data_IF_109823463370
#
_entry.id   IF_109823463370
#
_cell.length_a   1.000
_cell.length_b   1.000
_cell.length_c   1.000
_cell.angle_alpha   90.00
_cell.angle_beta   90.00
_cell.angle_gamma   90.00
#
_symmetry.space_group_name_H-M   'P 1'
#
loop_
_entity.id
_entity.type
_entity.pdbx_description
1 polymer ?
#
# COMPACT_ATOMS: atom_id res chain seq x y z
N UNK A 1 27.32 15.93 6.67
CA UNK A 1 27.78 15.40 6.09
C UNK A 1 28.25 14.16 5.74
N UNK A 2 27.77 12.85 5.41
CA UNK A 2 27.08 11.51 5.01
C UNK A 2 28.48 10.67 3.64
N UNK A 3 29.09 10.35 4.33
CA UNK A 3 29.88 9.27 3.17
C UNK A 3 29.33 8.67 2.30
N UNK A 4 29.84 7.48 1.95
CA UNK A 4 28.60 7.36 0.06
C UNK A 4 29.48 5.99 0.00
N UNK A 5 29.11 4.71 0.05
CA UNK A 5 29.53 3.59 -0.66
C UNK A 5 28.73 2.89 -1.53
N UNK A 6 29.22 2.58 -2.47
CA UNK A 6 28.13 2.54 -3.82
C UNK A 6 28.26 2.22 -5.25
N UNK A 7 27.14 2.32 -6.12
CA UNK A 7 26.11 1.15 -6.10
C UNK A 7 27.00 -0.26 -5.98
N UNK A 8 25.99 -0.76 -5.37
CA UNK A 8 26.67 -2.90 -5.11
C UNK A 8 25.57 -3.20 -5.71
N UNK A 9 26.19 -4.26 -6.26
CA UNK A 9 25.00 -5.32 -6.74
C UNK A 9 24.47 -6.32 -5.17
N UNK A 10 23.44 -5.77 -4.75
CA UNK A 10 22.60 -6.51 -3.47
C UNK A 10 22.04 -8.23 -3.75
N UNK A 11 22.35 -8.52 -5.10
CA UNK A 11 22.25 -10.22 -5.22
C UNK A 11 23.53 -10.79 -5.46
N UNK A 12 24.78 -10.31 -4.98
CA UNK A 12 26.47 -10.58 -5.12
C UNK A 12 26.24 -10.73 -3.23
N UNK A 13 26.41 -11.94 -2.82
CA UNK A 13 26.87 -11.85 -1.57
C UNK A 13 28.09 -11.44 -1.30
N UNK A 14 29.03 -12.09 -2.07
CA UNK A 14 30.13 -11.94 -1.79
C UNK A 14 31.02 -10.06 -1.98
N UNK A 15 30.42 -9.51 -2.98
CA UNK A 15 30.69 -8.20 -2.81
C UNK A 15 29.48 -7.61 -1.57
N UNK A 16 28.66 -7.62 -1.03
CA UNK A 16 27.78 -7.39 0.24
C UNK A 16 28.84 -7.41 1.44
N UNK A 17 29.33 -8.44 1.54
CA UNK A 17 30.09 -9.19 2.78
C UNK A 17 31.40 -7.82 2.71
N UNK A 18 31.90 -7.41 1.43
CA UNK A 18 33.23 -6.70 1.47
C UNK A 18 32.44 -5.21 1.70
N UNK A 19 31.47 -4.69 1.26
CA UNK A 19 31.41 -3.39 1.27
C UNK A 19 30.32 -3.08 2.76
N UNK A 20 30.12 -4.29 3.30
CA UNK A 20 29.41 -4.22 4.62
C UNK A 20 30.73 -4.41 5.74
N UNK A 21 32.00 -4.91 5.64
CA UNK A 21 33.13 -5.16 6.68
C UNK A 21 33.69 -3.71 6.36
N UNK A 22 33.90 -2.81 5.20
CA UNK A 22 34.49 -1.64 5.29
C UNK A 22 33.57 -0.38 5.55
N UNK A 23 32.32 -0.36 5.53
CA UNK A 23 31.22 0.61 6.13
C UNK A 23 31.69 -0.04 7.95
N UNK A 24 31.55 -1.35 8.04
CA UNK A 24 31.54 -1.28 9.67
C UNK A 24 33.29 -0.69 10.34
N UNK A 25 34.31 -0.19 9.46
CA UNK A 25 35.39 -0.41 9.46
C UNK A 25 35.40 1.75 9.63
N UNK A 26 34.50 2.27 9.04
CA UNK A 26 34.51 3.76 8.80
C UNK A 26 34.01 4.52 10.00
N UNK A 27 34.83 5.18 10.49
CA UNK A 27 34.82 6.23 11.56
C UNK A 27 33.46 7.24 11.41
N UNK A 28 31.88 7.15 11.68
CA UNK A 28 31.04 8.12 11.01
C UNK A 28 30.10 7.75 10.32
N UNK A 29 29.21 8.62 10.45
CA UNK A 29 27.80 8.29 9.69
C UNK A 29 27.98 7.56 7.90
N UNK A 30 27.67 6.35 6.95
CA UNK A 30 27.66 6.45 6.03
C UNK A 30 26.52 5.46 5.58
N UNK A 31 26.38 6.29 4.51
CA UNK A 31 25.48 5.14 3.20
C UNK A 31 25.73 4.59 2.30
N UNK A 32 25.58 2.92 2.46
CA UNK A 32 25.40 1.67 1.90
C UNK A 32 24.20 1.89 0.60
N UNK A 33 24.99 2.46 -0.40
CA UNK A 33 23.76 2.15 -1.40
C UNK A 33 23.68 0.63 -2.55
N UNK A 34 22.77 -0.41 -2.05
CA UNK A 34 22.23 -1.53 -2.37
C UNK A 34 21.78 -1.76 -3.33
N UNK A 35 21.69 -2.07 -4.36
CA UNK A 35 20.70 -1.96 -5.78
C UNK A 35 20.24 -3.53 -5.74
N UNK A 36 19.13 -3.69 -5.95
CA UNK A 36 18.27 -4.88 -6.09
C UNK A 36 17.56 -5.39 -6.78
N UNK A 37 17.01 -6.55 -7.49
CA UNK A 37 16.10 -6.41 -8.40
C UNK A 37 14.79 -7.50 -7.30
N UNK A 38 13.41 -6.55 -7.05
CA UNK A 38 12.55 -7.24 -6.76
C UNK A 38 11.76 -8.43 -7.68
N UNK A 39 12.22 -9.70 -6.62
CA UNK A 39 11.42 -11.19 -6.99
C UNK A 39 12.73 -11.60 -8.36
N UNK A 40 13.94 -11.44 -7.61
CA UNK A 40 15.18 -12.21 -8.72
C UNK A 40 15.39 -13.11 -8.70
N UNK A 41 15.36 -13.96 -9.12
CA UNK A 41 15.30 -15.64 -9.77
C UNK A 41 14.36 -16.22 -9.74
N UNK A 42 12.97 -15.26 -9.81
CA UNK A 42 11.67 -16.06 -9.87
C UNK A 42 10.91 -15.08 -11.47
N UNK A 43 10.75 -15.44 -12.61
CA UNK A 43 10.57 -14.84 -14.02
C UNK A 43 9.09 -14.31 -13.32
N UNK A 44 8.38 -14.83 -12.89
CA UNK A 44 6.65 -13.83 -13.23
C UNK A 44 6.95 -12.74 -11.85
N UNK A 45 7.46 -12.72 -11.06
CA UNK A 45 7.73 -11.72 -9.69
C UNK A 45 8.65 -10.93 -10.49
N UNK A 46 10.19 -11.49 -11.18
CA UNK A 46 10.55 -10.25 -11.88
C UNK A 46 10.31 -9.14 -12.72
N UNK A 47 9.10 -10.03 -13.35
CA UNK A 47 8.00 -9.24 -14.71
C UNK A 47 7.14 -8.93 -14.07
N UNK A 48 7.05 -8.70 -12.75
CA UNK A 48 5.53 -7.89 -12.30
C UNK A 48 5.87 -6.33 -12.05
N UNK A 49 4.39 -5.79 -12.50
CA UNK A 49 4.56 -4.35 -12.70
C UNK A 49 3.70 -3.56 -11.80
N UNK A 50 2.82 -4.61 -11.20
CA UNK A 50 1.67 -4.20 -10.53
C UNK A 50 1.34 -4.60 -8.79
N UNK A 51 2.72 -5.57 -8.58
CA UNK A 51 2.95 -5.71 -7.09
C UNK A 51 2.17 -6.98 -6.81
N UNK A 52 1.45 -7.42 -7.46
CA UNK A 52 1.10 -9.55 -7.46
C UNK A 52 1.88 -9.94 -6.95
N UNK A 53 3.25 -9.89 -6.59
CA UNK A 53 4.09 -10.48 -5.76
C UNK A 53 4.72 -10.02 -4.69
N UNK A 54 4.25 -9.10 -4.22
CA UNK A 54 4.94 -8.39 -3.15
C UNK A 54 4.26 -9.74 -1.60
N UNK A 55 2.65 -9.93 -1.98
CA UNK A 55 2.88 -10.89 -0.94
C UNK A 55 1.59 -11.59 -1.33
N UNK A 56 2.00 -13.13 -1.40
CA UNK A 56 1.09 -13.99 -2.18
C UNK A 56 0.70 -15.04 -1.38
N UNK A 57 -0.54 -15.52 -1.55
CA UNK A 57 -0.99 -16.86 -1.17
C UNK A 57 -0.32 -18.02 -1.42
N UNK A 58 -0.28 -19.59 -1.17
CA UNK A 58 0.05 -20.33 -1.69
C UNK A 58 -0.37 -20.92 -3.36
N UNK A 59 0.69 -20.86 -4.03
CA UNK A 59 0.51 -20.65 -5.68
C UNK A 59 2.09 -21.81 -6.31
N UNK A 60 1.21 -22.04 -7.45
CA UNK A 60 2.11 -23.34 -8.51
C UNK A 60 3.46 -22.69 -8.76
N UNK A 61 4.57 -23.30 -8.45
CA UNK A 61 5.38 -22.72 -9.06
C UNK A 61 5.95 -22.70 -10.20
N UNK A 62 5.72 -23.89 -11.00
CA UNK A 62 5.69 -23.67 -12.35
C UNK A 62 5.23 -23.22 -13.45
N UNK A 63 3.87 -22.26 -13.08
CA UNK A 63 2.65 -21.62 -13.67
C UNK A 63 3.10 -20.25 -13.27
N UNK A 64 2.94 -20.25 -11.85
CA UNK A 64 2.65 -18.65 -11.07
C UNK A 64 0.91 -18.87 -10.61
N UNK A 65 0.41 -19.55 -10.75
CA UNK A 65 -1.06 -19.41 -10.31
C UNK A 65 -1.18 -19.67 -9.10
N UNK A 66 -2.41 -18.92 -8.72
CA UNK A 66 -3.01 -19.34 -6.90
C UNK A 66 -3.56 -20.10 -6.78
N UNK A 67 -3.11 -21.06 -6.12
CA UNK A 67 -3.37 -22.25 -5.47
C UNK A 67 -4.60 -21.54 -4.34
N UNK A 68 -4.71 -21.13 -3.98
CA UNK A 68 -5.81 -20.06 -2.95
C UNK A 68 -6.88 -19.32 -4.03
N UNK A 69 -8.08 -20.20 -3.85
CA UNK A 69 -8.92 -19.57 -4.83
C UNK A 69 -10.33 -19.30 -3.80
N UNK A 70 -10.81 -18.79 -3.65
CA UNK A 70 -12.41 -18.48 -2.89
C UNK A 70 -13.27 -19.40 -3.84
N UNK A 71 -14.02 -19.86 -3.40
CA UNK A 71 -15.20 -20.47 -3.86
C UNK A 71 -15.68 -19.67 -4.96
N UNK A 72 -16.45 -20.45 -5.46
CA UNK A 72 -16.77 -19.53 -6.84
C UNK A 72 -17.84 -18.15 -6.52
N UNK A 73 -18.48 -18.68 -5.68
CA UNK A 73 -19.19 -17.95 -5.38
C UNK A 73 -19.60 -17.04 -4.20
N UNK A 74 -18.36 -16.81 -4.04
CA UNK A 74 -17.51 -16.12 -2.38
C UNK A 74 -16.74 -14.95 -3.15
N UNK A 75 -16.74 -13.86 -2.61
CA UNK A 75 -15.82 -12.63 -2.58
C UNK A 75 -15.65 -11.88 -1.19
N UNK A 76 -14.18 -11.44 -1.92
CA UNK A 76 -13.85 -10.79 -0.17
C UNK A 76 -14.41 -9.66 0.37
N UNK A 77 -14.57 -9.40 1.38
CA UNK A 77 -15.54 -8.33 1.59
C UNK A 77 -15.00 -6.95 1.11
N UNK A 78 -13.57 -6.62 1.16
CA UNK A 78 -12.54 -5.70 0.21
C UNK A 78 -13.31 -5.72 -1.09
N UNK A 79 -14.06 -6.67 -2.05
CA UNK A 79 -14.45 -6.35 -2.70
C UNK A 79 -15.98 -6.10 -2.93
N UNK A 80 -16.63 -6.46 -2.06
CA UNK A 80 -18.07 -6.08 -1.93
C UNK A 80 -17.75 -4.39 -1.43
N UNK A 81 -17.03 -3.99 -0.58
CA UNK A 81 -16.95 -2.52 -0.29
C UNK A 81 -16.40 -1.77 -1.61
N UNK A 82 -15.44 -2.31 -2.05
CA UNK A 82 -15.19 -1.74 -2.92
C UNK A 82 -15.97 -1.21 -4.49
N UNK A 83 -16.89 -2.65 -4.49
CA UNK A 83 -18.13 -2.46 -5.44
C UNK A 83 -19.10 -1.40 -5.23
N UNK A 84 -19.61 -1.37 -4.22
CA UNK A 84 -20.40 -0.19 -3.39
C UNK A 84 -20.00 0.94 -3.31
N UNK A 85 -18.86 1.26 -3.32
CA UNK A 85 -18.25 2.28 -2.80
C UNK A 85 -18.24 3.00 -4.58
N UNK A 86 -18.08 1.83 -5.39
CA UNK A 86 -18.07 2.27 -7.33
C UNK A 86 -19.38 2.68 -7.98
N UNK A 87 -20.55 2.05 -7.09
CA UNK A 87 -21.86 2.09 -7.12
C UNK A 87 -22.37 3.35 -6.94
N UNK A 88 -21.92 3.96 -5.57
CA UNK A 88 -22.36 5.17 -5.08
C UNK A 88 -21.24 5.97 -5.80
N UNK A 89 -20.14 5.87 -5.91
CA UNK A 89 -19.87 7.47 -6.89
C UNK A 89 -19.73 7.29 -8.28
N UNK A 90 -20.79 6.19 -8.92
CA UNK A 90 -21.82 6.33 -10.40
C UNK A 90 -22.78 7.47 -10.16
N UNK A 91 -23.26 7.66 -8.85
CA UNK A 91 -25.06 8.17 -8.63
C UNK A 91 -24.50 9.89 -7.97
N UNK A 92 -23.29 10.18 -7.30
CA UNK A 92 -22.64 10.90 -6.91
C UNK A 92 -21.43 11.02 -6.65
N UNK A 93 -21.04 12.32 -7.81
CA UNK A 93 -19.52 12.73 -8.00
C UNK A 93 -18.81 13.42 -6.79
N UNK A 94 -19.09 13.54 -5.71
CA UNK A 94 -18.45 14.34 -4.45
C UNK A 94 -17.99 12.76 -3.97
N UNK A 95 -17.97 11.54 -4.22
CA UNK A 95 -17.28 10.52 -3.68
C UNK A 95 -16.19 10.18 -4.20
N UNK A 96 -14.97 10.32 -3.50
CA UNK A 96 -13.58 10.39 -3.64
C UNK A 96 -13.31 8.91 -2.96
N UNK A 97 -12.24 8.08 -3.35
CA UNK A 97 -11.49 7.26 -2.80
C UNK A 97 -10.22 7.62 -2.63
N UNK A 98 -9.68 7.37 -1.44
CA UNK A 98 -8.43 7.47 -0.78
C UNK A 98 -7.77 6.34 -0.53
N UNK A 99 -6.02 6.17 -0.54
CA UNK A 99 -5.65 4.84 0.07
C UNK A 99 -4.14 5.49 0.10
N UNK A 100 -3.53 4.89 0.87
CA UNK A 100 -2.19 4.91 1.01
C UNK A 100 -1.54 3.98 0.58
N UNK A 101 -0.76 3.51 0.03
CA UNK A 101 0.00 2.57 -1.12
C UNK A 101 -1.02 1.45 -0.76
N UNK A 102 -2.09 1.21 -0.98
CA UNK A 102 -3.08 -0.08 -0.76
C UNK A 102 -3.92 -0.20 -1.91
N UNK A 103 -3.91 -0.04 -3.28
CA UNK A 103 -4.83 0.47 -3.98
C UNK A 103 -5.41 -1.49 -4.28
N UNK A 104 -4.22 -1.95 -4.38
CA UNK A 104 -4.90 -3.36 -4.71
C UNK A 104 -5.31 -4.41 -3.72
N UNK A 105 -4.77 -4.14 -2.63
CA UNK A 105 -5.00 -4.94 -1.58
C UNK A 105 -6.62 -4.76 -1.27
N UNK A 106 -7.00 -3.00 -0.63
CA UNK A 106 -8.21 -3.24 -0.86
C UNK A 106 -9.13 -2.86 -1.82
N UNK A 107 -8.54 -3.97 -3.45
CA UNK A 107 -9.37 -3.61 -4.50
C UNK A 107 -10.29 -2.37 -5.25
N UNK A 108 -9.21 -1.67 -5.05
CA UNK A 108 -9.87 -0.25 -5.50
C UNK A 108 -9.22 0.20 -6.87
N UNK A 109 -8.28 -0.85 -7.25
CA UNK A 109 -7.69 -0.75 -8.91
C UNK A 109 -8.92 -0.83 -10.28
N UNK A 110 -10.31 -1.04 -9.93
CA UNK A 110 -11.39 -0.59 -10.56
C UNK A 110 -11.94 0.58 -10.55
N UNK A 111 -11.67 1.03 -9.34
CA UNK A 111 -12.12 2.30 -8.93
C UNK A 111 -11.22 3.44 -9.71
N UNK A 112 -10.02 2.88 -9.34
CA UNK A 112 -8.56 4.54 -10.53
C UNK A 112 -9.06 4.37 -11.56
N UNK A 113 -9.00 3.17 -12.23
CA UNK A 113 -9.04 3.06 -13.84
C UNK A 113 -10.50 3.51 -14.45
N UNK A 114 -12.01 3.35 -13.43
CA UNK A 114 -12.80 4.23 -13.84
C UNK A 114 -13.32 5.59 -13.67
N UNK A 115 -12.67 6.43 -12.45
CA UNK A 115 -12.87 7.85 -11.75
C UNK A 115 -11.37 8.21 -11.32
N UNK A 116 -10.34 8.28 -12.20
CA UNK A 116 -9.00 8.46 -12.18
C UNK A 116 -8.72 9.85 -11.58
N UNK A 117 -9.87 11.06 -11.82
CA UNK A 117 -9.46 11.83 -11.26
C UNK A 117 -10.30 12.48 -9.57
N UNK A 118 -11.23 10.89 -9.17
CA UNK A 118 -11.55 11.32 -8.12
C UNK A 118 -10.82 9.71 -7.40
N UNK A 119 -9.76 9.25 -7.33
CA UNK A 119 -8.43 8.52 -7.18
C UNK A 119 -7.43 9.04 -6.69
N UNK A 120 -6.78 9.13 -5.02
CA UNK A 120 -5.80 9.59 -4.79
C UNK A 120 -5.25 8.71 -3.43
N UNK A 121 -4.11 8.13 -4.61
CA UNK A 121 -2.94 7.19 -3.60
C UNK A 121 -1.81 8.31 -3.28
N UNK A 122 -1.68 8.30 -1.73
CA UNK A 122 -0.69 9.26 -0.88
C UNK A 122 1.18 8.29 -0.86
N UNK A 123 0.81 7.26 -1.74
CA UNK A 123 1.59 6.48 -1.08
C UNK A 123 2.00 6.34 0.16
N UNK A 124 3.46 5.92 0.88
CA UNK A 124 3.24 5.59 2.20
C UNK A 124 2.98 6.32 3.22
N UNK A 125 2.15 7.11 3.18
CA UNK A 125 1.40 8.41 4.20
C UNK A 125 0.66 8.55 4.89
N UNK A 126 0.17 7.26 5.73
CA UNK A 126 -1.18 7.30 6.77
C UNK A 126 -1.83 8.66 7.22
N UNK A 127 -0.97 9.26 7.52
CA UNK A 127 -1.54 11.13 8.30
C UNK A 127 -1.73 11.52 7.28
N UNK A 128 -1.38 11.80 5.84
CA UNK A 128 -1.31 12.34 5.42
C UNK A 128 -2.77 12.28 4.57
N UNK A 129 -3.25 10.93 4.32
CA UNK A 129 -4.09 10.12 4.13
C UNK A 129 -6.00 10.52 4.36
N UNK A 130 -5.47 10.55 5.95
CA UNK A 130 -6.49 11.13 7.08
C UNK A 130 -6.58 12.42 7.23
N UNK A 131 -5.68 13.24 6.98
CA UNK A 131 -6.14 14.64 6.79
C UNK A 131 -6.40 15.41 5.73
N UNK A 132 -5.91 14.71 4.63
CA UNK A 132 -6.20 15.12 3.11
C UNK A 132 -7.88 14.93 2.96
N UNK A 133 -8.12 14.29 3.46
CA UNK A 133 -9.75 13.39 3.52
C UNK A 133 -10.16 14.35 4.14
N UNK A 134 -9.92 14.67 5.35
CA UNK A 134 -10.70 15.88 6.02
C UNK A 134 -10.57 17.03 5.71
N UNK A 135 -10.07 17.73 4.94
CA UNK A 135 -9.59 18.48 4.18
C UNK A 135 -11.00 18.91 3.05
N UNK A 136 -10.90 17.61 2.33
CA UNK A 136 -11.70 17.33 1.40
C UNK A 136 -13.19 16.63 1.88
N UNK A 137 -13.29 16.76 2.74
CA UNK A 137 -15.15 16.41 3.28
C UNK A 137 -15.39 17.86 3.82
N UNK A 138 -14.34 18.82 4.57
CA UNK A 138 -14.56 20.32 4.39
C UNK A 138 -14.86 21.17 2.98
N UNK A 139 -14.10 20.60 2.21
CA UNK A 139 -14.81 21.22 1.03
C UNK A 139 -15.70 20.97 0.12
N UNK A 140 -16.89 19.84 0.70
CA UNK A 140 -17.76 19.72 0.10
C UNK A 140 -17.66 18.11 -0.83
N UNK A 141 -16.72 17.18 -0.27
CA UNK A 141 -16.12 15.98 -1.40
C UNK A 141 -16.65 14.90 -0.01
N UNK A 142 -16.82 13.64 -0.59
CA UNK A 142 -17.74 12.20 0.44
C UNK A 142 -16.14 11.19 0.24
N UNK A 143 -15.34 11.39 1.38
CA UNK A 143 -14.13 10.77 0.81
C UNK A 143 -14.51 9.65 1.93
N UNK A 144 -14.12 7.88 0.80
CA UNK A 144 -13.74 7.13 1.64
C UNK A 144 -12.20 6.74 1.62
N UNK A 145 -11.45 6.46 2.90
CA UNK A 145 -10.26 5.98 3.06
C UNK A 145 -10.41 4.60 3.16
N UNK A 146 -9.96 3.97 2.51
CA UNK A 146 -9.59 2.57 2.50
C UNK A 146 -7.89 2.06 3.03
N UNK A 147 -7.60 1.83 4.46
CA UNK A 147 -6.48 1.60 5.06
C UNK A 147 -6.44 0.33 5.74
N UNK A 148 -5.44 -0.31 6.07
CA UNK A 148 -5.17 -1.78 6.49
C UNK A 148 -5.45 -1.39 8.50
N UNK A 149 -5.90 -2.02 9.11
CA UNK A 149 -5.73 -1.74 11.06
C UNK A 149 -4.67 -1.63 11.01
N UNK A 150 -3.56 -2.71 11.07
CA UNK A 150 -2.37 -2.24 11.38
C UNK A 150 -1.31 -1.03 11.42
N UNK A 151 -2.02 -0.38 9.46
CA UNK A 151 -1.31 0.62 9.30
C UNK A 151 -1.59 1.77 9.65
N UNK A 152 -3.27 2.08 10.05
CA UNK A 152 -3.93 3.09 10.59
C UNK A 152 -3.42 3.82 12.20
N UNK A 153 -2.72 2.95 12.80
CA UNK A 153 -1.93 3.34 13.95
C UNK A 153 -1.09 4.66 13.64
N UNK A 154 -0.57 4.58 12.30
CA UNK A 154 0.33 5.32 12.14
C UNK A 154 -0.12 6.98 11.68
N UNK A 155 -1.77 6.78 11.66
CA UNK A 155 -2.54 8.09 11.70
C UNK A 155 -3.67 7.93 12.74
N UNK A 156 -3.19 7.79 14.09
CA UNK A 156 -3.76 7.97 15.34
C UNK A 156 -4.16 9.48 15.45
N UNK A 157 -3.15 9.93 15.61
CA UNK A 157 -3.62 11.25 15.83
C UNK A 157 -4.56 12.64 14.79
N UNK A 158 -4.62 12.02 13.36
CA UNK A 158 -4.72 12.07 12.83
C UNK A 158 -6.40 11.66 12.68
N UNK A 159 -6.89 10.79 13.17
CA UNK A 159 -7.69 10.35 13.40
C UNK A 159 -8.56 11.07 14.44
N UNK A 160 -7.81 11.31 15.63
CA UNK A 160 -8.00 11.64 16.62
C UNK A 160 -8.41 12.98 16.86
N UNK A 161 -7.76 13.96 16.12
CA UNK A 161 -7.39 15.37 16.35
C UNK A 161 -8.27 16.10 15.09
N UNK A 162 -7.74 15.51 13.93
CA UNK A 162 -8.33 16.17 12.42
C UNK A 162 -10.04 15.58 12.37
N UNK A 163 -10.02 13.99 12.69
CA UNK A 163 -11.54 13.77 12.44
C UNK A 163 -12.67 13.74 13.13
N UNK A 164 -11.96 13.48 14.53
CA UNK A 164 -12.68 13.28 15.23
C UNK A 164 -13.26 14.11 15.92
N UNK A 165 -12.34 15.23 16.79
CA UNK A 165 -12.60 16.69 17.30
C UNK A 165 -12.97 17.67 16.40
N UNK A 166 -12.46 17.75 15.30
CA UNK A 166 -13.24 18.58 14.44
C UNK A 166 -14.61 17.80 13.77
N UNK A 167 -14.93 17.08 14.33
CA UNK A 167 -16.40 16.56 13.72
C UNK A 167 -16.93 16.79 12.02
N UNK A 168 -15.37 15.88 11.08
CA UNK A 168 -15.43 15.92 9.96
C UNK A 168 -15.58 14.50 9.53
N UNK A 169 -17.05 14.72 8.74
CA UNK A 169 -17.71 13.29 7.79
C UNK A 169 -17.00 12.67 7.05
N UNK A 170 -15.93 11.59 7.13
CA UNK A 170 -15.14 11.08 6.35
C UNK A 170 -15.37 9.37 6.59
N UNK A 171 -15.52 8.76 5.51
CA UNK A 171 -15.24 7.23 6.26
C UNK A 171 -14.35 6.54 5.75
N UNK A 172 -13.83 6.01 6.93
CA UNK A 172 -12.67 5.24 6.72
C UNK A 172 -12.97 3.49 7.20
N UNK A 173 -12.67 3.10 5.37
CA UNK A 173 -12.67 1.28 5.29
C UNK A 173 -11.42 0.91 5.96
N UNK A 174 -11.78 0.55 7.46
CA UNK A 174 -10.61 -0.22 8.55
C UNK A 174 -10.46 -1.78 7.40
N UNK A 175 -9.50 -2.18 6.58
CA UNK A 175 -9.41 -3.60 6.66
C UNK A 175 -8.80 -4.31 7.53
N UNK A 176 -8.57 -5.78 7.08
CA UNK A 176 -7.97 -6.87 7.71
C UNK A 176 -7.56 -6.37 9.60
N UNK A 177 -8.93 -6.38 10.17
CA UNK A 177 -9.26 -6.27 11.47
C UNK A 177 -9.34 -7.28 12.42
N UNK A 178 -8.99 -8.58 11.43
CA UNK A 178 -9.30 -9.89 11.90
C UNK A 178 -7.74 -9.89 12.70
N UNK A 179 -7.66 -11.23 13.92
CA UNK A 179 -6.25 -11.99 14.16
C UNK A 179 -5.77 -12.22 12.27
N UNK A 180 -4.75 -11.71 12.45
CA UNK A 180 -3.70 -12.27 11.19
C UNK A 180 -2.91 -13.59 11.42
N UNK A 181 -2.89 -14.75 10.74
CA UNK A 181 -2.27 -15.67 10.58
C UNK A 181 -0.45 -15.11 9.87
N UNK A 182 0.20 -15.99 10.01
CA UNK A 182 1.60 -16.22 9.57
C UNK A 182 1.66 -15.95 7.99
#
# INVERSE_FOLDING_TARGET
NLDYMGPVDGHDIASLIKVFQAAKEHDGPIVVHVLTQKGKGYKFAEQDKVGKWHGVSPFDVVTGKSLSLLPPNEISWSQVISNTVMDLAEKDKSIVAITPAMAQGSKLLEFQKRYPDRFFDCGIAEQHAVTMACAMALGGLKPFVSIYSSFLQRAYDQVNHDMARMNVPIVLGIDRCGLVGD
#
